data_IF_826855497986
#
_entry.id   IF_826855497986
#
_cell.length_a   1.000
_cell.length_b   1.000
_cell.length_c   1.000
_cell.angle_alpha   90.00
_cell.angle_beta   90.00
_cell.angle_gamma   90.00
#
_symmetry.space_group_name_H-M   'P 1'
#
loop_
_entity.id
_entity.type
_entity.pdbx_description
1 polymer ?
#
# COMPACT_ATOMS: atom_id res chain seq x y z
N UNK A 1 53.19 0.99 32.97
CA UNK A 1 52.16 0.40 32.17
C UNK A 1 50.92 1.36 31.11
N UNK A 2 51.61 1.82 30.49
CA UNK A 2 51.08 2.51 28.95
C UNK A 2 49.72 2.71 29.27
N UNK A 3 49.87 4.28 29.30
CA UNK A 3 48.86 5.01 29.10
C UNK A 3 48.88 5.46 27.32
N UNK A 4 50.03 5.19 26.66
CA UNK A 4 49.55 5.66 25.10
C UNK A 4 49.17 4.74 24.72
N UNK A 5 48.75 3.44 24.67
CA UNK A 5 47.96 2.17 23.96
C UNK A 5 46.32 2.34 24.14
N UNK A 6 45.73 3.15 24.94
CA UNK A 6 44.58 3.49 24.92
C UNK A 6 43.98 4.55 24.71
N UNK A 7 44.99 5.50 24.02
CA UNK A 7 44.51 6.47 23.05
C UNK A 7 44.43 6.15 21.81
N UNK A 8 45.81 5.58 21.25
CA UNK A 8 45.27 4.85 20.07
C UNK A 8 43.64 4.09 19.51
N UNK A 9 43.50 3.31 20.83
CA UNK A 9 42.49 2.39 20.39
C UNK A 9 41.36 3.48 20.49
N UNK A 10 41.09 4.07 21.02
CA UNK A 10 40.05 5.38 20.66
C UNK A 10 40.27 6.12 20.01
N UNK A 11 41.29 6.50 19.37
CA UNK A 11 41.14 7.40 18.00
C UNK A 11 40.85 6.27 16.49
N UNK A 12 41.02 5.37 17.01
CA UNK A 12 40.86 4.44 15.50
C UNK A 12 39.25 4.29 15.46
N UNK A 13 38.39 4.02 16.95
CA UNK A 13 37.18 3.63 17.04
C UNK A 13 36.87 4.82 16.85
N UNK A 14 36.85 5.95 16.47
CA UNK A 14 35.92 7.59 16.69
C UNK A 14 36.49 7.62 14.55
N UNK A 15 37.86 6.41 14.07
CA UNK A 15 37.54 7.45 12.61
C UNK A 15 36.91 5.91 12.48
N UNK A 16 36.46 4.87 12.60
CA UNK A 16 35.58 4.16 11.93
C UNK A 16 34.48 4.40 12.24
N UNK A 17 33.83 5.57 13.42
CA UNK A 17 32.48 5.96 13.47
C UNK A 17 32.11 7.17 12.67
N UNK A 18 33.01 8.03 12.34
CA UNK A 18 33.19 8.95 11.59
C UNK A 18 33.11 8.49 9.77
N UNK A 19 33.96 7.65 9.44
CA UNK A 19 34.24 6.96 8.33
C UNK A 19 32.63 6.36 7.85
N UNK A 20 31.92 5.41 8.77
CA UNK A 20 30.59 4.97 8.71
C UNK A 20 29.71 5.50 8.63
N UNK A 21 29.72 7.08 9.08
CA UNK A 21 28.47 8.03 8.98
C UNK A 21 28.77 8.88 7.81
N UNK A 22 29.83 9.40 7.37
CA UNK A 22 30.01 10.19 6.09
C UNK A 22 29.67 9.34 4.65
N UNK A 23 30.25 7.60 4.74
CA UNK A 23 29.71 6.94 3.93
C UNK A 23 28.61 6.82 3.48
N UNK A 24 27.81 7.13 4.71
CA UNK A 24 26.07 6.79 4.62
C UNK A 24 25.15 8.29 3.78
N UNK A 25 26.13 9.63 4.12
CA UNK A 25 26.14 10.61 3.37
C UNK A 25 25.85 10.58 1.88
N UNK A 26 26.96 9.77 1.39
CA UNK A 26 27.32 10.03 -0.20
C UNK A 26 26.60 8.80 -1.48
N UNK A 27 25.68 8.19 -0.91
CA UNK A 27 25.15 7.20 -1.58
C UNK A 27 24.36 8.25 -2.31
N UNK A 28 23.96 8.45 -3.58
CA UNK A 28 23.04 9.13 -4.44
C UNK A 28 21.60 8.59 -4.20
N UNK A 29 20.72 9.05 -3.01
CA UNK A 29 19.24 9.56 -2.66
C UNK A 29 18.44 9.54 -3.76
N UNK A 30 17.99 8.46 -4.16
CA UNK A 30 17.20 8.30 -5.54
C UNK A 30 17.27 7.16 -6.42
N UNK A 31 18.17 6.22 -6.13
CA UNK A 31 17.89 4.63 -6.52
C UNK A 31 18.16 3.67 -5.65
N UNK A 32 17.07 2.92 -5.06
CA UNK A 32 17.39 1.43 -4.84
C UNK A 32 18.03 0.79 -4.90
N UNK A 33 19.31 1.21 -4.36
CA UNK A 33 20.78 0.41 -4.59
C UNK A 33 19.94 -1.48 -5.77
N UNK A 34 20.68 -1.31 -7.19
CA UNK A 34 20.15 -2.63 -7.58
C UNK A 34 21.63 -3.48 -6.90
N UNK A 35 21.51 -4.55 -6.41
CA UNK A 35 22.63 -5.37 -6.05
C UNK A 35 22.75 -6.30 -6.93
N UNK A 36 23.78 -6.13 -7.95
CA UNK A 36 24.00 -7.39 -9.10
C UNK A 36 24.21 -8.23 -8.14
N UNK A 37 23.36 -9.44 -8.47
CA UNK A 37 24.38 -10.93 -7.21
C UNK A 37 25.52 -10.85 -8.32
N UNK A 38 26.53 -11.64 -7.22
CA UNK A 38 27.76 -11.76 -7.76
C UNK A 38 27.72 -13.19 -8.23
N UNK A 39 28.57 -12.81 -9.70
CA UNK A 39 27.95 -14.15 -11.04
C UNK A 39 28.33 -15.27 -10.84
N UNK A 40 27.36 -16.23 -11.03
CA UNK A 40 27.33 -17.19 -11.14
C UNK A 40 26.72 -18.14 -11.91
N UNK A 41 26.83 -19.36 -13.31
CA UNK A 41 26.33 -20.13 -13.30
C UNK A 41 25.65 -20.06 -14.78
N UNK A 42 26.02 -19.52 -16.07
CA UNK A 42 24.81 -19.58 -16.78
C UNK A 42 24.94 -21.28 -17.41
N UNK A 43 23.65 -21.54 -17.33
CA UNK A 43 23.22 -23.09 -17.60
C UNK A 43 21.95 -22.83 -19.26
N UNK A 44 23.88 -22.95 -20.14
CA UNK A 44 23.06 -23.03 -21.66
C UNK A 44 21.96 -24.15 -21.65
N UNK A 45 20.37 -23.97 -22.27
CA UNK A 45 19.51 -24.37 -22.68
C UNK A 45 19.36 -24.53 -24.00
N UNK A 46 19.31 -25.58 -24.74
CA UNK A 46 19.29 -25.69 -26.38
C UNK A 46 17.74 -25.02 -26.56
N UNK A 47 17.94 -24.41 -27.81
CA UNK A 47 16.70 -23.96 -28.54
C UNK A 47 15.90 -25.23 -28.83
N UNK A 48 14.47 -25.43 -28.85
CA UNK A 48 13.50 -26.12 -29.39
C UNK A 48 13.34 -25.53 -31.20
N UNK A 49 12.87 -26.44 -31.85
CA UNK A 49 12.86 -26.36 -33.42
C UNK A 49 11.82 -25.76 -34.00
N UNK A 50 11.60 -24.91 -34.79
CA UNK A 50 10.68 -23.26 -35.26
C UNK A 50 9.09 -24.30 -36.13
N UNK A 51 8.52 -23.31 -35.68
CA UNK A 51 7.27 -23.20 -36.03
C UNK A 51 6.91 -22.14 -36.92
N UNK A 52 6.68 -21.99 -38.15
CA UNK A 52 6.32 -21.02 -39.05
C UNK A 52 5.96 -19.34 -38.78
N UNK A 53 6.17 -18.78 -39.40
CA UNK A 53 6.03 -17.16 -38.94
C UNK A 53 4.40 -17.13 -39.25
N UNK A 54 3.51 -16.67 -38.64
CA UNK A 54 2.07 -16.00 -39.07
C UNK A 54 2.12 -14.55 -38.55
N UNK A 55 2.38 -14.21 -39.83
CA UNK A 55 2.30 -12.82 -39.67
C UNK A 55 1.19 -11.92 -39.17
N UNK A 56 0.55 -11.26 -37.80
CA UNK A 56 -0.25 -10.87 -37.54
C UNK A 56 0.06 -9.55 -37.12
N UNK A 57 -0.16 -8.00 -37.60
CA UNK A 57 -0.43 -6.99 -37.08
C UNK A 57 -1.03 -7.10 -36.06
N UNK A 58 -0.54 -7.36 -34.87
CA UNK A 58 -1.10 -7.49 -33.54
C UNK A 58 -0.67 -5.75 -32.48
N UNK A 59 -1.86 -4.89 -32.59
CA UNK A 59 -1.82 -4.01 -31.47
C UNK A 59 -1.52 -4.46 -29.96
N UNK A 60 -0.28 -3.85 -29.32
CA UNK A 60 0.61 -4.37 -28.64
C UNK A 60 -0.75 -4.62 -27.01
N UNK A 61 -1.00 -5.93 -26.89
CA UNK A 61 -1.21 -6.49 -26.05
C UNK A 61 -1.27 -4.95 -24.11
N UNK A 62 -2.48 -5.77 -23.95
CA UNK A 62 -2.18 -4.92 -22.28
C UNK A 62 -1.44 -5.23 -21.74
N UNK A 63 -0.96 -6.29 -21.57
CA UNK A 63 0.57 -6.70 -20.42
C UNK A 63 1.65 -6.28 -21.20
N UNK A 64 1.78 -5.95 -22.77
CA UNK A 64 2.99 -5.24 -22.89
C UNK A 64 2.72 -3.60 -22.89
N UNK A 65 1.83 -2.77 -22.93
CA UNK A 65 1.24 -1.95 -22.20
C UNK A 65 1.90 -1.16 -20.82
N UNK A 66 1.65 -2.36 -20.02
CA UNK A 66 2.15 -2.28 -18.40
C UNK A 66 3.40 -2.24 -18.50
N UNK A 67 4.24 -3.66 -19.08
CA UNK A 67 5.24 -4.00 -19.06
C UNK A 67 6.41 -2.53 -19.75
N UNK A 68 6.03 -1.84 -20.60
CA UNK A 68 6.38 -0.81 -21.18
C UNK A 68 6.58 0.51 -20.14
N UNK A 69 5.52 0.74 -19.51
CA UNK A 69 4.78 1.80 -18.24
C UNK A 69 6.22 1.41 -17.33
N UNK A 70 6.17 0.47 -16.71
CA UNK A 70 7.31 0.24 -15.62
C UNK A 70 8.58 0.43 -16.40
N UNK A 71 8.99 -0.27 -17.78
CA UNK A 71 10.65 0.10 -18.85
C UNK A 71 10.84 2.18 -18.92
N UNK A 72 9.54 2.13 -19.19
CA UNK A 72 10.00 4.14 -19.34
C UNK A 72 10.07 4.50 -18.30
N UNK A 73 10.86 4.25 -17.06
CA UNK A 73 11.52 4.80 -15.89
C UNK A 73 10.40 5.54 -15.01
N UNK A 74 9.17 4.91 -14.97
CA UNK A 74 8.32 5.19 -13.87
C UNK A 74 8.35 3.95 -12.63
N UNK A 75 9.12 3.09 -13.10
CA UNK A 75 9.66 2.37 -11.65
C UNK A 75 10.48 1.77 -10.86
N UNK A 76 10.78 3.69 -10.76
CA UNK A 76 11.95 3.94 -9.67
C UNK A 76 11.01 3.99 -8.36
N UNK A 77 11.21 3.44 -7.20
CA UNK A 77 10.45 3.39 -5.86
C UNK A 77 10.69 5.09 -5.22
N UNK A 78 9.51 5.52 -4.68
CA UNK A 78 9.53 6.55 -4.44
C UNK A 78 10.13 6.73 -3.17
N UNK A 79 10.02 5.48 -2.29
CA UNK A 79 10.82 5.63 -1.17
C UNK A 79 11.48 4.25 -0.79
N UNK A 80 12.31 4.09 -0.49
CA UNK A 80 13.41 2.67 -0.95
C UNK A 80 13.55 2.03 0.76
N UNK A 81 12.58 1.95 1.41
CA UNK A 81 12.24 1.49 2.70
C UNK A 81 11.18 0.72 3.18
N UNK A 82 11.20 0.08 3.87
CA UNK A 82 9.62 -0.59 4.42
C UNK A 82 8.56 0.67 4.77
N UNK A 83 7.46 0.81 3.98
CA UNK A 83 6.54 1.37 3.52
C UNK A 83 5.04 0.91 3.42
N UNK A 84 4.81 -0.32 3.99
CA UNK A 84 3.75 -1.06 2.89
C UNK A 84 2.39 -0.46 3.44
N UNK A 85 1.11 -0.84 2.84
CA UNK A 85 -0.27 -0.68 2.91
C UNK A 85 -0.19 0.89 2.50
N UNK A 86 0.26 1.97 1.50
CA UNK A 86 0.31 2.88 1.54
C UNK A 86 -0.86 3.63 1.61
N UNK A 87 -1.40 4.61 2.45
CA UNK A 87 -2.53 5.84 2.17
C UNK A 87 -1.80 6.97 2.00
N UNK A 88 -2.81 7.83 0.93
CA UNK A 88 -2.09 8.55 0.92
C UNK A 88 -3.27 9.72 0.45
N UNK A 89 -3.56 11.12 0.95
CA UNK A 89 -4.23 12.28 1.06
C UNK A 89 -3.28 13.69 0.39
N UNK A 90 -3.79 14.15 -0.57
CA UNK A 90 -3.59 16.10 -0.54
C UNK A 90 -4.22 16.93 -0.14
N UNK A 91 -3.51 17.41 0.22
CA UNK A 91 -4.13 19.08 1.27
C UNK A 91 -3.83 20.10 0.53
N UNK A 92 -4.37 20.65 0.00
CA UNK A 92 -3.48 21.82 -0.97
C UNK A 92 -2.43 21.39 -2.23
N UNK A 93 -1.22 21.67 -1.77
CA UNK A 93 -0.15 21.29 -2.81
C UNK A 93 0.22 20.31 -2.49
N UNK A 94 0.63 19.77 -1.12
CA UNK A 94 1.15 19.08 -0.56
C UNK A 94 0.24 17.73 -0.45
N UNK A 95 0.87 16.52 -0.77
CA UNK A 95 0.51 14.99 -0.59
C UNK A 95 1.49 14.35 0.49
N UNK A 96 0.55 13.75 1.40
CA UNK A 96 1.36 13.17 2.53
C UNK A 96 0.39 11.78 2.28
N UNK A 97 1.52 11.01 3.11
CA UNK A 97 1.51 9.20 2.71
C UNK A 97 1.20 8.83 4.02
N UNK A 98 0.54 7.42 4.42
CA UNK A 98 1.15 6.90 5.84
C UNK A 98 1.17 5.56 5.73
N UNK A 99 1.48 4.70 6.02
CA UNK A 99 1.67 3.12 6.08
C UNK A 99 1.62 2.23 7.32
N UNK A 100 1.40 1.17 7.16
CA UNK A 100 1.53 0.53 8.14
C UNK A 100 2.84 0.23 9.02
N UNK A 101 2.53 -0.20 10.53
CA UNK A 101 3.70 0.63 11.62
C UNK A 101 4.69 -0.65 11.10
N UNK A 102 5.86 0.47 10.95
CA UNK A 102 7.17 0.02 10.90
C UNK A 102 8.04 1.00 11.70
N UNK A 103 9.70 0.52 12.29
CA UNK A 103 10.24 1.61 12.84
C UNK A 103 9.92 2.14 14.00
N UNK A 104 9.35 1.42 14.87
CA UNK A 104 8.38 1.89 15.85
C UNK A 104 7.20 3.02 16.18
N UNK A 105 7.30 3.38 14.68
CA UNK A 105 6.14 4.25 14.51
C UNK A 105 4.62 3.68 14.10
N UNK A 106 3.50 3.75 15.52
CA UNK A 106 2.18 3.06 15.25
C UNK A 106 1.35 3.47 13.63
N UNK A 107 1.38 4.57 12.65
CA UNK A 107 1.61 4.74 11.44
C UNK A 107 2.72 6.01 10.77
N UNK A 108 3.33 5.53 10.83
CA UNK A 108 4.70 6.39 9.98
C UNK A 108 3.97 7.51 9.23
N UNK A 109 4.11 8.62 8.94
CA UNK A 109 4.01 9.60 7.85
C UNK A 109 5.36 9.55 7.21
N UNK A 110 5.11 9.72 5.89
CA UNK A 110 5.98 10.63 4.78
C UNK A 110 6.00 12.15 4.44
N UNK A 111 7.40 13.01 5.11
CA UNK A 111 7.11 13.76 4.53
C UNK A 111 8.00 14.41 3.02
N UNK A 112 7.85 15.47 2.71
CA UNK A 112 8.25 15.82 1.16
C UNK A 112 7.53 15.14 -0.23
N UNK A 113 6.59 14.83 -0.09
CA UNK A 113 5.72 14.10 -0.86
C UNK A 113 6.09 12.99 -1.70
N UNK A 114 5.97 13.04 -2.98
CA UNK A 114 6.56 11.44 -3.85
C UNK A 114 7.46 11.59 -4.60
N UNK A 115 8.23 13.41 -3.94
CA UNK A 115 9.55 12.79 -4.65
C UNK A 115 10.51 12.01 -4.14
N UNK A 116 11.08 11.40 -4.57
CA UNK A 116 12.00 10.53 -4.30
C UNK A 116 13.47 10.67 -3.84
N UNK A 117 13.62 12.13 -4.41
CA UNK A 117 14.79 13.06 -3.44
C UNK A 117 14.63 13.52 -1.87
N UNK A 118 13.03 13.62 -1.98
CA UNK A 118 12.48 14.26 -0.62
C UNK A 118 11.70 13.78 0.29
N UNK A 119 11.61 12.34 -0.06
CA UNK A 119 10.62 11.50 0.67
C UNK A 119 11.72 11.07 1.52
N UNK A 120 11.37 10.72 3.24
CA UNK A 120 11.85 10.75 4.03
C UNK A 120 10.55 10.49 5.22
N UNK A 121 11.21 9.63 6.52
CA UNK A 121 10.29 9.59 7.36
C UNK A 121 9.84 10.64 8.41
N UNK A 122 8.66 10.63 8.51
CA UNK A 122 8.10 12.28 9.34
C UNK A 122 8.34 11.13 10.77
N UNK A 123 7.41 11.94 11.40
CA UNK A 123 7.13 11.52 13.05
C UNK A 123 6.03 10.41 13.20
N UNK A 124 5.68 9.84 13.98
CA UNK A 124 4.49 9.03 14.30
C UNK A 124 3.18 9.43 14.04
N UNK A 125 1.83 9.60 12.97
CA UNK A 125 0.76 10.04 12.99
C UNK A 125 0.19 10.00 14.04
N UNK A 126 -0.19 8.31 14.53
CA UNK A 126 -0.82 8.16 15.39
C UNK A 126 0.02 7.81 16.85
N UNK A 127 0.36 8.51 17.68
CA UNK A 127 1.79 8.16 19.01
C UNK A 127 0.97 7.19 19.67
N UNK A 128 -0.48 7.32 19.73
CA UNK A 128 -0.76 6.27 20.92
C UNK A 128 -2.24 6.00 19.93
N UNK A 129 -2.79 4.64 20.38
CA UNK A 129 -3.76 3.84 19.89
C UNK A 129 -4.74 3.77 21.19
N UNK A 130 -5.66 3.39 20.60
CA UNK A 130 -7.06 3.14 21.62
C UNK A 130 -6.70 2.55 22.69
N UNK A 131 -7.14 2.62 24.29
CA UNK A 131 -6.63 2.07 25.55
C UNK A 131 -7.25 0.36 25.44
N UNK A 132 -8.09 -0.34 24.65
CA UNK A 132 -8.39 -1.58 24.66
C UNK A 132 -7.49 -2.31 23.11
N UNK A 133 -6.61 -1.37 22.60
CA UNK A 133 -5.84 -1.57 21.46
C UNK A 133 -4.36 -2.16 21.86
N UNK A 134 -3.89 -3.06 21.12
CA UNK A 134 -2.25 -3.26 20.92
C UNK A 134 -1.28 -2.61 20.44
N UNK A 135 -0.43 -1.53 21.10
CA UNK A 135 0.93 -0.76 20.42
C UNK A 135 1.08 -1.36 19.29
N UNK A 136 1.57 -1.10 18.15
CA UNK A 136 2.69 -1.63 17.07
C UNK A 136 2.10 -2.49 16.23
N UNK A 137 0.86 -2.35 16.60
CA UNK A 137 0.26 -3.27 15.78
C UNK A 137 -0.91 -2.33 14.81
N UNK A 138 -0.67 -1.25 14.21
CA UNK A 138 -1.57 -0.85 13.56
C UNK A 138 -1.19 -1.02 12.06
N UNK A 139 -2.48 -1.40 11.34
CA UNK A 139 -1.85 -1.76 10.06
C UNK A 139 -2.63 -1.12 9.13
N UNK A 140 -2.85 -0.94 7.34
CA UNK A 140 -3.07 -0.25 6.56
C UNK A 140 -4.34 0.69 6.88
N UNK A 141 -3.53 1.88 7.58
CA UNK A 141 -4.25 3.08 7.42
C UNK A 141 -5.22 3.94 6.35
N UNK A 142 -6.24 4.56 6.34
CA UNK A 142 -6.84 5.22 5.50
C UNK A 142 -7.11 6.71 6.29
N UNK A 143 -7.01 7.33 5.36
CA UNK A 143 -7.32 9.04 5.52
C UNK A 143 -8.33 9.76 4.81
N UNK A 144 -8.80 10.66 5.35
CA UNK A 144 -9.82 11.26 4.37
C UNK A 144 -10.11 13.08 5.93
N UNK A 145 -10.59 13.86 4.68
CA UNK A 145 -10.79 15.37 5.57
C UNK A 145 -12.22 15.40 5.20
N UNK A 146 -12.42 15.83 6.50
CA UNK A 146 -14.45 16.58 6.91
C UNK A 146 -14.17 17.36 7.18
N UNK A 147 -14.41 18.64 6.62
CA UNK A 147 -14.51 20.34 6.98
C UNK A 147 -13.14 20.25 7.70
N UNK A 148 -12.48 20.94 8.47
CA UNK A 148 -11.18 21.12 9.29
C UNK A 148 -10.54 20.36 9.79
N UNK A 149 -11.24 18.80 9.91
CA UNK A 149 -10.80 17.96 10.96
C UNK A 149 -10.01 16.34 9.64
N UNK A 150 -9.29 16.01 9.78
CA UNK A 150 -8.62 14.66 9.32
C UNK A 150 -8.96 13.62 10.30
N UNK A 151 -9.18 12.45 9.26
CA UNK A 151 -10.19 11.48 10.31
C UNK A 151 -8.94 10.27 9.72
N UNK A 152 -8.39 9.68 10.71
CA UNK A 152 -7.27 8.54 10.43
C UNK A 152 -8.37 7.15 10.81
N UNK A 153 -8.58 6.08 9.91
CA UNK A 153 -9.01 4.96 9.99
C UNK A 153 -7.82 3.89 10.17
N UNK A 154 -7.63 2.84 10.83
CA UNK A 154 -6.45 1.85 11.06
C UNK A 154 -7.02 0.58 11.40
N UNK A 155 -6.82 -0.70 11.19
CA UNK A 155 -6.56 -1.55 11.62
C UNK A 155 -5.61 -2.00 12.96
N UNK A 156 -6.10 -2.60 13.97
CA UNK A 156 -5.14 -2.40 15.18
C UNK A 156 -5.97 -3.80 15.65
N UNK A 157 -5.09 -4.57 16.61
CA UNK A 157 -5.26 -5.97 17.37
C UNK A 157 -6.19 -5.65 18.84
N UNK A 158 -7.32 -6.02 19.02
CA UNK A 158 -7.81 -6.18 19.76
C UNK A 158 -7.29 -6.94 21.21
N UNK A 159 -6.80 -6.38 22.01
CA UNK A 159 -5.89 -6.76 23.67
C UNK A 159 -6.53 -8.38 23.54
N UNK A 160 -7.97 -8.42 23.57
CA UNK A 160 -8.88 -9.49 24.55
C UNK A 160 -9.40 -10.88 23.35
N UNK A 161 -9.56 -9.71 22.65
CA UNK A 161 -9.36 -10.49 20.93
C UNK A 161 -8.51 -11.61 20.44
N UNK A 162 -7.10 -11.07 20.01
CA UNK A 162 -6.63 -11.31 19.46
C UNK A 162 -7.05 -11.44 18.60
N UNK A 163 -7.79 -10.57 17.61
CA UNK A 163 -8.13 -10.21 16.34
C UNK A 163 -7.83 -8.62 16.24
N UNK A 164 -7.61 -8.69 14.25
CA UNK A 164 -8.10 -6.96 13.94
C UNK A 164 -9.04 -6.41 13.86
N UNK A 165 -9.19 -5.10 14.41
CA UNK A 165 -10.35 -4.52 14.50
C UNK A 165 -10.12 -3.18 13.65
N UNK A 166 -11.36 -2.51 12.87
CA UNK A 166 -10.80 -1.20 12.67
C UNK A 166 -10.83 -0.13 13.83
N UNK A 167 -10.02 0.59 14.27
CA UNK A 167 -10.70 2.13 14.61
C UNK A 167 -10.56 3.47 13.96
N UNK A 168 -11.14 4.42 14.44
CA UNK A 168 -10.99 5.98 14.19
C UNK A 168 -10.14 6.45 15.19
N UNK A 169 -9.48 7.43 14.23
CA UNK A 169 -8.57 8.88 14.97
C UNK A 169 -8.80 10.19 14.43
N UNK A 170 -8.78 10.97 14.95
CA UNK A 170 -8.82 12.42 14.74
C UNK A 170 -7.55 13.39 14.46
N UNK A 171 -7.77 14.35 13.83
CA UNK A 171 -6.86 15.75 13.94
C UNK A 171 -6.60 16.52 13.28
N UNK A 172 -6.39 17.79 13.32
CA UNK A 172 -6.34 19.21 12.72
C UNK A 172 -5.48 19.15 11.59
N UNK A 173 -4.33 18.50 11.77
CA UNK A 173 -3.25 18.70 10.82
C UNK A 173 -3.56 17.31 9.93
N UNK A 174 -2.50 17.24 8.88
CA UNK A 174 -2.97 15.89 7.82
C UNK A 174 -1.67 15.11 8.55
N UNK A 175 -0.67 15.41 8.75
CA UNK A 175 0.11 14.67 9.44
C UNK A 175 0.14 13.87 11.17
N UNK A 176 -1.11 14.63 11.88
CA UNK A 176 -1.33 14.08 13.17
C UNK A 176 -0.88 15.35 13.80
N UNK A 177 -0.33 15.12 15.22
CA UNK A 177 -0.78 13.45 16.26
C UNK A 177 -2.25 13.50 15.88
N UNK A 178 -2.81 12.15 15.28
CA UNK A 178 -4.37 11.92 15.40
C UNK A 178 -4.04 11.06 16.74
N UNK A 179 -5.50 11.83 17.42
CA UNK A 179 -5.81 11.04 19.16
C UNK A 179 -7.46 9.95 18.65
N UNK A 180 -7.23 8.87 19.09
CA UNK A 180 -8.23 7.57 19.36
C UNK A 180 -8.78 7.46 21.00
N UNK A 181 -9.92 8.55 20.62
CA UNK A 181 -10.64 8.05 21.89
C UNK A 181 -11.75 7.51 21.76
N UNK A 182 -11.78 6.64 20.90
CA UNK A 182 -12.69 5.22 20.82
C UNK A 182 -12.85 4.81 22.27
N UNK A 183 -13.62 4.28 22.95
CA UNK A 183 -13.86 2.93 23.90
C UNK A 183 -13.90 1.83 23.28
N UNK A 184 -14.60 1.53 21.95
CA UNK A 184 -14.30 0.42 21.50
C UNK A 184 -14.10 0.21 19.87
N UNK A 185 -13.76 -0.83 19.32
CA UNK A 185 -13.64 -0.86 17.87
C UNK A 185 -14.73 0.15 17.18
N UNK A 186 -14.73 0.79 16.04
CA UNK A 186 -15.71 0.77 14.87
C UNK A 186 -15.83 -0.28 14.19
N UNK A 187 -15.30 -1.33 13.73
CA UNK A 187 -15.82 -2.20 12.80
C UNK A 187 -14.83 -3.38 13.64
N UNK A 188 -15.96 -4.25 13.68
CA UNK A 188 -14.82 -5.98 14.81
C UNK A 188 -16.21 -6.70 14.30
N UNK A 189 -16.19 -7.25 13.20
CA UNK A 189 -17.21 -8.48 13.01
C UNK A 189 -16.52 -9.78 13.33
N UNK A 190 -16.31 -10.36 14.37
CA UNK A 190 -16.02 -11.27 15.17
C UNK A 190 -15.75 -12.80 14.54
N UNK A 191 -17.26 -12.60 14.24
CA UNK A 191 -17.32 -14.18 13.42
C UNK A 191 -17.08 -14.33 12.40
N UNK A 192 -16.72 -13.24 11.48
CA UNK A 192 -15.73 -12.87 10.17
C UNK A 192 -14.60 -12.86 10.59
N UNK A 193 -13.38 -13.04 11.34
CA UNK A 193 -12.17 -13.12 11.73
C UNK A 193 -12.05 -11.66 11.84
N UNK A 194 -12.52 -10.53 12.35
CA UNK A 194 -12.41 -9.30 12.27
C UNK A 194 -13.08 -8.29 11.12
N UNK A 195 -12.07 -7.38 11.15
CA UNK A 195 -11.93 -6.22 9.93
C UNK A 195 -10.87 -5.36 9.76
N UNK A 196 -9.70 -5.49 8.73
CA UNK A 196 -8.72 -4.64 8.51
C UNK A 196 -9.19 -3.96 7.03
N UNK A 197 -7.97 -3.12 6.73
CA UNK A 197 -7.83 -2.70 5.58
C UNK A 197 -9.15 -0.74 5.20
N UNK A 198 -8.78 -0.50 6.22
CA UNK A 198 -9.96 0.69 5.89
C UNK A 198 -9.47 1.74 4.87
N UNK A 199 -10.29 2.30 4.30
CA UNK A 199 -10.31 2.73 2.85
C UNK A 199 -11.14 3.64 3.20
N UNK A 200 -11.40 5.38 3.85
CA UNK A 200 -12.46 5.73 3.53
C UNK A 200 -12.34 6.57 1.52
N UNK A 201 -13.72 6.40 1.39
CA UNK A 201 -14.39 7.07 0.35
C UNK A 201 -15.44 8.15 0.37
N UNK A 202 -15.74 9.17 -0.49
CA UNK A 202 -16.35 10.46 -0.67
C UNK A 202 -17.20 10.27 -2.09
N UNK A 203 -18.21 10.03 -2.33
CA UNK A 203 -19.39 9.39 -3.57
C UNK A 203 -19.39 10.97 -3.70
N UNK A 204 -19.78 11.21 -5.13
CA UNK A 204 -20.20 12.47 -5.92
C UNK A 204 -21.50 13.10 -5.25
N UNK A 205 -22.35 12.44 -4.59
CA UNK A 205 -23.50 12.76 -3.40
C UNK A 205 -22.85 13.66 -2.10
N UNK A 206 -21.37 13.55 -2.06
CA UNK A 206 -21.13 13.81 -0.40
C UNK A 206 -20.51 13.12 0.51
N UNK A 207 -21.78 11.84 0.56
CA UNK A 207 -21.94 10.79 1.64
C UNK A 207 -19.85 10.42 1.41
N UNK A 208 -19.91 10.05 3.04
CA UNK A 208 -18.82 9.13 3.08
C UNK A 208 -18.78 7.26 3.51
N UNK A 209 -18.29 6.66 2.85
CA UNK A 209 -17.81 5.31 3.00
C UNK A 209 -16.67 4.91 3.90
N UNK A 210 -16.77 3.73 4.24
CA UNK A 210 -15.38 3.12 4.73
C UNK A 210 -15.92 1.47 3.70
N UNK A 211 -14.62 1.87 2.71
CA UNK A 211 -14.40 0.38 2.39
C UNK A 211 -13.85 -0.24 3.35
N UNK A 212 -14.08 -1.90 3.71
CA UNK A 212 -12.64 -2.60 4.56
C UNK A 212 -13.05 -3.84 3.88
N UNK A 213 -12.21 -4.80 4.44
CA UNK A 213 -11.57 -6.58 4.74
C UNK A 213 -11.97 -6.87 5.58
N UNK A 214 -13.33 -8.19 5.77
CA UNK A 214 -13.22 -8.90 6.58
C UNK A 214 -11.96 -10.00 6.87
N UNK A 215 -10.89 -9.61 8.06
CA UNK A 215 -9.58 -10.93 8.50
C UNK A 215 -9.90 -12.63 8.43
N UNK A 216 -10.95 -12.84 7.26
CA UNK A 216 -11.38 -14.38 7.03
C UNK A 216 -10.11 -15.04 6.99
N UNK A 217 -9.10 -14.98 6.29
CA UNK A 217 -7.87 -15.70 6.51
C UNK A 217 -7.43 -16.01 7.30
N UNK A 218 -7.31 -15.31 8.90
CA UNK A 218 -6.84 -15.40 10.03
C UNK A 218 -7.07 -17.02 10.34
N UNK A 219 -8.54 -17.22 9.91
CA UNK A 219 -9.47 -18.14 10.66
C UNK A 219 -9.89 -18.74 9.90
N UNK A 220 -9.72 -18.95 8.50
CA UNK A 220 -10.42 -19.65 7.30
C UNK A 220 -11.49 -19.89 6.97
N UNK A 221 -11.79 -18.80 6.75
CA UNK A 221 -13.31 -18.24 6.16
C UNK A 221 -12.88 -17.67 5.17
N UNK A 222 -14.50 -17.44 4.85
CA UNK A 222 -14.22 -16.85 3.04
C UNK A 222 -14.19 -15.30 3.49
N UNK A 223 -12.94 -14.96 2.53
CA UNK A 223 -12.70 -13.42 2.43
C UNK A 223 -13.34 -12.74 1.69
N UNK A 224 -14.06 -11.57 2.03
CA UNK A 224 -15.06 -10.46 1.39
C UNK A 224 -14.33 -9.37 1.44
N UNK A 225 -14.70 -8.46 0.51
CA UNK A 225 -14.40 -6.58 0.20
C UNK A 225 -15.44 -6.52 0.75
N UNK A 226 -16.01 -4.59 1.85
CA UNK A 226 -17.28 -4.29 2.31
C UNK A 226 -17.02 -2.68 1.71
N UNK A 227 -18.38 -2.34 1.72
CA UNK A 227 -18.73 -1.29 1.80
C UNK A 227 -19.71 -0.42 3.14
N UNK A 228 -19.66 0.30 4.02
CA UNK A 228 -20.55 0.76 4.62
C UNK A 228 -20.65 2.13 4.86
N UNK A 229 -21.82 2.75 4.74
CA UNK A 229 -21.76 4.23 4.97
C UNK A 229 -21.41 5.05 6.23
N UNK A 230 -20.74 6.20 6.47
CA UNK A 230 -20.35 6.85 7.58
C UNK A 230 -21.10 7.60 7.36
N UNK A 231 -21.45 8.69 9.01
CA UNK A 231 -22.05 9.69 9.83
C UNK A 231 -21.08 10.80 8.72
N UNK A 232 -21.57 11.92 8.17
CA UNK A 232 -21.21 13.15 7.88
C UNK A 232 -19.94 13.71 8.12
N UNK A 233 -19.67 13.32 9.74
CA UNK A 233 -18.46 13.84 10.15
C UNK A 233 -17.36 12.74 9.88
N UNK A 234 -18.07 11.30 9.52
CA UNK A 234 -16.54 10.18 9.16
C UNK A 234 -16.50 9.71 10.51
N UNK A 235 -16.97 9.65 11.79
CA UNK A 235 -16.74 9.12 13.01
C UNK A 235 -17.36 8.16 13.27
N UNK A 236 -18.56 7.72 13.08
CA UNK A 236 -19.47 6.46 13.47
C UNK A 236 -20.17 5.88 12.38
N UNK A 237 -20.42 4.63 12.52
CA UNK A 237 -21.37 3.50 11.30
C UNK A 237 -22.78 4.08 11.02
N UNK A 238 -23.38 4.28 9.49
CA UNK A 238 -24.13 4.79 9.88
C UNK A 238 -25.68 3.95 8.61
N UNK A 239 -25.53 2.89 8.76
CA UNK A 239 -26.10 1.92 7.91
C UNK A 239 -25.27 0.46 8.14
N UNK A 240 -26.00 -0.62 7.97
CA UNK A 240 -25.17 -2.21 7.60
C UNK A 240 -24.30 -1.90 6.93
N UNK A 241 -23.45 -3.35 6.69
CA UNK A 241 -22.10 -2.97 5.84
C UNK A 241 -23.13 -3.67 4.78
N UNK A 242 -22.34 -3.21 3.30
CA UNK A 242 -22.83 -4.38 2.11
C UNK A 242 -21.70 -4.73 1.80
N UNK A 243 -22.04 -5.96 1.39
CA UNK A 243 -20.92 -7.00 0.57
C UNK A 243 -20.61 -6.83 -0.55
N UNK A 244 -19.17 -6.24 -1.23
CA UNK A 244 -18.96 -6.03 -2.61
C UNK A 244 -18.28 -7.00 -3.55
N UNK A 245 -17.30 -7.58 -3.21
CA UNK A 245 -17.39 -9.01 -3.50
C UNK A 245 -16.62 -9.87 -2.54
N UNK A 246 -16.21 -10.82 -3.09
CA UNK A 246 -15.36 -12.34 -2.46
C UNK A 246 -14.40 -12.65 -3.06
N UNK A 247 -13.50 -13.36 -2.09
CA UNK A 247 -12.24 -13.90 -3.12
C UNK A 247 -13.01 -15.09 -3.81
N UNK A 248 -13.06 -15.31 -4.96
CA UNK A 248 -13.66 -16.55 -5.51
C UNK A 248 -12.72 -16.82 -7.25
N UNK A 249 -11.57 -16.13 -7.34
CA UNK A 249 -10.89 -16.30 -8.44
C UNK A 249 -9.67 -17.33 -8.08
N UNK A 250 -9.02 -18.03 -8.93
CA UNK A 250 -7.95 -18.91 -8.69
C UNK A 250 -6.82 -17.57 -8.20
N UNK A 251 -6.51 -16.94 -9.01
CA UNK A 251 -5.33 -16.15 -9.01
C UNK A 251 -5.08 -15.22 -7.28
N UNK A 252 -6.35 -15.47 -6.84
CA UNK A 252 -6.55 -14.52 -5.56
C UNK A 252 -6.22 -15.35 -4.53
N UNK A 253 -6.35 -17.00 -4.32
CA UNK A 253 -5.39 -17.91 -3.78
C UNK A 253 -6.53 -17.44 -2.41
N UNK A 254 -7.48 -17.58 -2.40
CA UNK A 254 -8.85 -17.47 -1.41
C UNK A 254 -8.59 -15.67 -0.53
N UNK A 255 -7.73 -14.77 -1.11
CA UNK A 255 -7.38 -13.45 -0.41
C UNK A 255 -7.50 -12.72 -1.18
N UNK A 256 -8.48 -11.70 -0.71
CA UNK A 256 -8.74 -10.39 -1.72
C UNK A 256 -8.47 -9.29 -0.65
N UNK A 257 -7.58 -8.09 -0.60
CA UNK A 257 -7.77 -6.90 0.39
C UNK A 257 -7.39 -5.98 0.03
N UNK A 258 -7.17 -4.48 0.92
CA UNK A 258 -6.69 -3.23 0.54
C UNK A 258 -7.64 -2.73 -0.61
N UNK A 259 -9.13 -2.86 0.14
CA UNK A 259 -9.96 -2.05 -1.50
C UNK A 259 -9.63 -0.81 -1.48
N UNK A 260 -9.72 -0.03 -2.45
CA UNK A 260 -9.43 1.25 -3.27
C UNK A 260 -11.03 1.24 -3.88
N UNK A 261 -11.77 2.13 -3.89
CA UNK A 261 -12.53 2.94 -4.84
C UNK A 261 -12.41 4.04 -5.39
N UNK A 262 -12.43 4.25 -6.79
CA UNK A 262 -12.10 5.16 -7.78
C UNK A 262 -13.28 5.51 -8.78
N UNK A 263 -14.18 6.75 -9.15
CA UNK A 263 -15.07 6.78 -10.24
C UNK A 263 -14.53 7.31 -11.01
N UNK A 264 -14.54 6.83 -12.24
CA UNK A 264 -14.46 7.56 -13.26
C UNK A 264 -15.76 7.45 -14.60
N UNK A 265 -15.77 8.59 -15.16
CA UNK A 265 -16.97 8.92 -16.02
C UNK A 265 -18.48 8.43 -15.54
N UNK A 266 -18.94 8.69 -14.18
CA UNK A 266 -19.81 8.05 -13.53
C UNK A 266 -19.31 7.20 -13.09
N UNK A 267 -18.71 5.54 -13.69
CA UNK A 267 -18.50 4.41 -13.23
C UNK A 267 -17.72 4.29 -12.03
N UNK A 268 -17.95 3.10 -10.96
CA UNK A 268 -17.05 2.98 -9.94
C UNK A 268 -16.14 1.85 -9.95
N UNK A 269 -15.32 1.75 -10.03
CA UNK A 269 -14.52 1.19 -9.81
C UNK A 269 -13.47 0.71 -8.68
N UNK A 270 -13.66 -0.64 -8.19
CA UNK A 270 -12.97 -1.21 -7.10
C UNK A 270 -11.58 -1.94 -7.25
N UNK A 271 -10.45 -1.20 -6.98
CA UNK A 271 -9.25 -1.89 -6.74
C UNK A 271 -9.18 -2.66 -5.63
N UNK A 272 -8.21 -3.85 -5.52
CA UNK A 272 -8.13 -4.48 -4.62
C UNK A 272 -6.83 -5.39 -5.13
N UNK A 273 -5.97 -5.87 -3.60
CA UNK A 273 -5.04 -6.62 -3.72
C UNK A 273 -5.63 -8.10 -4.10
N UNK A 274 -5.10 -9.37 -4.28
CA UNK A 274 -5.45 -10.99 -4.24
C UNK A 274 -3.48 -11.60 -3.88
N UNK A 275 -3.89 -12.14 -3.54
CA UNK A 275 -3.18 -13.39 -3.10
C UNK A 275 -2.70 -13.40 -1.75
N UNK A 276 -1.22 -14.18 -1.26
CA UNK A 276 -0.35 -13.63 -0.19
C UNK A 276 0.56 -12.42 -0.36
N UNK A 277 0.30 -11.46 0.33
CA UNK A 277 1.33 -10.14 0.48
C UNK A 277 3.09 -10.48 0.37
N UNK A 278 3.65 -11.34 0.85
CA UNK A 278 4.97 -11.77 1.60
C UNK A 278 5.34 -12.61 0.14
N UNK A 279 4.79 -12.90 -1.06
CA UNK A 279 4.82 -13.68 -2.08
C UNK A 279 4.81 -13.10 -3.58
N UNK A 280 5.74 -13.60 -4.39
CA UNK A 280 5.47 -12.91 -5.69
C UNK A 280 4.16 -12.30 -6.56
N UNK A 281 3.65 -13.66 -6.43
CA UNK A 281 1.99 -13.82 -6.84
C UNK A 281 1.10 -12.84 -6.17
N UNK A 282 1.35 -12.12 -5.15
CA UNK A 282 1.02 -10.62 -4.96
C UNK A 282 0.44 -9.69 -5.78
N UNK A 283 -0.86 -9.46 -6.22
CA UNK A 283 -1.37 -8.74 -7.45
C UNK A 283 -2.52 -8.05 -6.93
N UNK A 284 -2.63 -6.88 -8.25
CA UNK A 284 -3.59 -5.89 -7.47
C UNK A 284 -4.52 -6.44 -8.94
N UNK A 285 -5.70 -5.86 -8.81
CA UNK A 285 -6.87 -6.94 -9.52
C UNK A 285 -7.84 -5.20 -9.49
N UNK A 286 -9.12 -5.22 -9.94
CA UNK A 286 -10.10 -4.25 -10.09
C UNK A 286 -11.90 -5.50 -10.23
N UNK A 287 -12.66 -4.50 -9.80
CA UNK A 287 -13.92 -4.70 -10.56
C UNK A 287 -15.06 -3.29 -10.59
N UNK A 288 -15.97 -3.59 -11.76
CA UNK A 288 -16.73 -2.15 -12.09
C UNK A 288 -17.62 -3.14 -11.23
N UNK A 289 -18.50 -1.55 -10.31
CA UNK A 289 -19.76 -1.41 -9.16
C UNK A 289 -20.21 -0.77 -10.41
N UNK A 290 -22.04 -1.28 -9.62
CA UNK A 290 -23.11 -0.09 -10.16
C UNK A 290 -23.15 1.08 -9.39
N UNK A 291 -22.20 0.88 -7.94
CA UNK A 291 -22.30 2.01 -7.20
C UNK A 291 -21.55 1.57 -6.05
N UNK A 292 -21.25 2.48 -4.81
CA UNK A 292 -20.07 2.06 -4.39
C UNK A 292 -20.90 1.06 -3.05
N UNK A 293 -22.09 1.30 -2.93
CA UNK A 293 -22.93 -0.54 -2.62
C UNK A 293 -22.77 -1.38 -3.06
N UNK A 294 -22.58 -1.77 -4.35
CA UNK A 294 -22.47 -2.51 -5.49
C UNK A 294 -23.89 -2.52 -6.35
N UNK A 295 -24.01 -3.34 -6.98
CA UNK A 295 -22.79 -4.83 -7.00
C UNK A 295 -21.77 -4.87 -7.74
N UNK A 296 -20.47 -5.49 -7.99
CA UNK A 296 -19.28 -5.13 -8.42
C UNK A 296 -19.33 -6.37 -9.18
N UNK A 297 -18.72 -6.25 -10.20
CA UNK A 297 -18.01 -7.46 -11.50
C UNK A 297 -16.69 -7.73 -11.30
N UNK A 298 -16.50 -8.43 -11.07
CA UNK A 298 -14.36 -8.65 -11.02
C UNK A 298 -13.74 -8.65 -12.11
N UNK A 299 -13.35 -7.88 -13.07
CA UNK A 299 -12.30 -8.49 -14.41
C UNK A 299 -11.47 -9.95 -13.86
N UNK A 300 -11.80 -11.12 -15.34
CA UNK A 300 -10.66 -11.62 -14.57
C UNK A 300 -9.62 -11.80 -14.44
N UNK A 301 -8.84 -12.50 -13.79
CA UNK A 301 -7.03 -12.43 -14.11
C UNK A 301 -6.86 -10.85 -12.81
N UNK A 302 -5.94 -10.77 -12.79
CA UNK A 302 -5.11 -9.52 -11.76
C UNK A 302 -4.99 -8.78 -13.01
N UNK A 303 -4.97 -7.69 -12.93
CA UNK A 303 -4.18 -6.34 -13.37
C UNK A 303 -2.92 -5.75 -13.19
N UNK A 304 -2.41 -5.56 -12.19
CA UNK A 304 -1.03 -5.41 -12.25
C UNK A 304 -0.49 -6.92 -12.38
N UNK A 305 0.56 -6.99 -12.08
CA UNK A 305 1.61 -8.31 -11.93
C UNK A 305 2.86 -7.90 -11.54
N UNK A 306 3.74 -8.50 -10.62
CA UNK A 306 5.36 -8.69 -10.64
C UNK A 306 6.14 -8.54 -12.28
N UNK A 307 6.59 -7.41 -12.60
CA UNK A 307 7.54 -7.30 -13.47
C UNK A 307 8.72 -6.79 -13.29
N UNK A 308 9.46 -6.93 -14.03
CA UNK A 308 11.24 -6.71 -14.36
C UNK A 308 11.75 -5.79 -12.86
N UNK A 309 11.82 -6.17 -11.71
CA UNK A 309 12.60 -5.26 -10.58
C UNK A 309 11.31 -4.80 -9.33
N UNK A 310 10.12 -5.53 -9.95
CA UNK A 310 9.05 -5.15 -8.99
C UNK A 310 7.86 -6.34 -8.58
N UNK A 311 8.58 -6.66 -7.52
CA UNK A 311 7.58 -8.18 -7.37
C UNK A 311 6.73 -7.73 -5.94
N UNK A 312 5.66 -8.32 -6.41
CA UNK A 312 4.15 -8.28 -5.56
C UNK A 312 3.58 -7.26 -5.60
N UNK A 313 3.37 -6.29 -6.51
CA UNK A 313 2.71 -4.94 -6.27
C UNK A 313 1.15 -4.89 -5.64
N UNK A 314 0.66 -4.37 -4.62
CA UNK A 314 -0.17 -4.19 -3.79
C UNK A 314 -0.19 -3.32 -2.63
N UNK A 315 -1.68 -3.32 -2.27
CA UNK A 315 -1.94 -2.41 -0.81
C UNK A 315 -1.92 -0.62 -1.75
N UNK A 316 -2.65 -0.63 -2.53
CA UNK A 316 -3.01 0.57 -3.72
C UNK A 316 -3.86 1.65 -2.96
N UNK A 317 -3.36 2.76 -3.45
CA UNK A 317 -4.31 4.16 -2.49
C UNK A 317 -4.61 4.41 -3.75
N UNK A 318 -5.04 5.90 -3.66
CA UNK A 318 -5.27 6.46 -5.05
C UNK A 318 -5.40 8.09 -4.48
N UNK A 319 -5.21 9.27 -5.52
CA UNK A 319 -5.60 10.51 -4.85
C UNK A 319 -5.36 10.91 -6.43
N UNK A 320 -6.13 12.23 -6.74
CA UNK A 320 -6.01 13.25 -7.73
C UNK A 320 -4.93 13.93 -7.80
N UNK A 321 -3.70 14.33 -8.37
CA UNK A 321 -2.34 15.35 -8.16
C UNK A 321 -2.90 16.77 -8.79
N UNK A 322 -2.23 18.14 -8.58
CA UNK A 322 -2.67 19.31 -9.08
C UNK A 322 -2.52 19.37 -10.49
N UNK A 323 -2.60 18.80 -10.95
CA UNK A 323 -2.94 18.52 -12.98
C UNK A 323 -3.93 17.94 -13.22
N UNK A 324 -4.68 17.47 -12.08
CA UNK A 324 -5.79 16.43 -12.22
C UNK A 324 -6.27 15.09 -12.78
N UNK A 325 -4.63 14.92 -12.32
CA UNK A 325 -4.28 13.17 -13.15
C UNK A 325 -4.79 12.29 -11.76
N UNK A 326 -5.20 11.22 -12.27
CA UNK A 326 -5.77 10.12 -10.89
C UNK A 326 -3.67 9.54 -10.99
N UNK A 327 -3.51 9.18 -9.67
CA UNK A 327 -2.26 8.82 -9.29
C UNK A 327 -2.51 7.53 -8.19
N UNK A 328 -1.86 6.72 -8.52
CA UNK A 328 -1.94 5.60 -7.83
C UNK A 328 -0.25 5.52 -6.88
N UNK A 329 -0.26 5.31 -5.42
CA UNK A 329 0.59 4.89 -4.74
C UNK A 329 0.35 3.37 -4.25
N UNK A 330 1.27 2.46 -4.45
CA UNK A 330 1.34 0.97 -3.66
C UNK A 330 2.42 0.69 -3.27
N UNK A 331 2.78 -0.60 -2.82
CA UNK A 331 3.84 -1.02 -1.80
C UNK A 331 4.02 -2.17 -3.25
N UNK A 332 5.64 -2.83 -2.93
CA UNK A 332 6.09 -3.91 -3.71
C UNK A 332 7.71 -4.15 -3.24
N UNK A 333 8.05 -5.72 -3.19
CA UNK A 333 8.94 -5.53 -2.90
C UNK A 333 10.44 -5.65 -4.22
N UNK A 334 11.49 -5.35 -4.14
CA UNK A 334 12.51 -5.47 -5.07
C UNK A 334 13.17 -6.74 -5.20
N UNK A 335 13.06 -6.74 -6.70
CA UNK A 335 13.53 -8.12 -7.12
C UNK A 335 13.33 -9.21 -6.72
N UNK A 336 14.17 -10.33 -6.50
CA UNK A 336 13.42 -11.76 -5.59
C UNK A 336 13.58 -11.74 -4.21
N UNK A 337 13.79 -10.25 -3.47
CA UNK A 337 14.03 -10.40 -2.15
C UNK A 337 12.65 -10.11 -1.50
N UNK A 338 11.71 -11.01 -1.67
CA UNK A 338 10.21 -11.20 -1.51
C UNK A 338 10.49 -11.76 0.52
N UNK A 339 9.16 -11.38 1.06
CA UNK A 339 9.24 -11.36 2.85
C UNK A 339 10.61 -10.82 3.25
N UNK A 340 9.93 -10.37 4.30
CA UNK A 340 10.70 -10.49 5.83
C UNK A 340 11.80 -11.59 6.13
N UNK A 341 13.00 -11.33 6.20
CA UNK A 341 13.97 -10.33 6.50
C UNK A 341 14.90 -9.82 5.57
N UNK A 342 14.72 -10.56 3.82
CA UNK A 342 14.87 -10.31 3.11
C UNK A 342 14.77 -9.04 2.23
N UNK A 343 13.70 -8.82 2.20
CA UNK A 343 13.58 -7.65 1.76
C UNK A 343 12.25 -6.66 2.44
N UNK A 344 11.93 -5.14 1.98
CA UNK A 344 11.17 -4.50 2.59
C UNK A 344 10.19 -3.96 1.46
N UNK A 345 8.76 -3.86 1.79
CA UNK A 345 7.80 -3.29 0.83
C UNK A 345 8.47 -1.89 0.73
N UNK A 346 8.07 -1.99 -0.53
CA UNK A 346 9.27 -0.48 -0.75
C UNK A 346 7.59 0.24 -1.64
N UNK A 347 7.91 1.91 -1.40
CA UNK A 347 7.00 2.49 -2.06
C UNK A 347 7.08 2.72 -3.66
N UNK A 348 5.93 2.72 -4.28
CA UNK A 348 5.72 3.25 -5.86
C UNK A 348 4.96 4.30 -5.70
N UNK A 349 5.00 4.88 -7.15
CA UNK A 349 3.74 5.64 -7.80
C UNK A 349 3.99 5.69 -8.89
N UNK A 350 2.32 6.09 -9.62
CA UNK A 350 2.30 5.53 -11.08
C UNK A 350 1.01 6.32 -11.32
N UNK A 351 0.95 7.10 -12.94
CA UNK A 351 -0.60 7.29 -13.04
C UNK A 351 -1.30 6.66 -13.55
N UNK A 352 -2.37 7.06 -13.21
CA UNK A 352 -3.61 5.89 -13.86
C UNK A 352 -4.63 6.70 -14.67
N UNK A 353 -4.96 6.10 -15.83
CA UNK A 353 -5.64 6.57 -16.98
C UNK A 353 -6.81 5.56 -17.32
N UNK A 354 -8.30 6.08 -17.84
CA UNK A 354 -9.72 5.46 -18.12
C UNK A 354 -9.17 5.45 -19.75
N UNK A 355 -9.02 4.20 -20.27
CA UNK A 355 -9.07 3.80 -22.37
C UNK A 355 -10.24 3.25 -22.11
N UNK A 356 -11.49 3.48 -23.01
CA UNK A 356 -12.44 2.58 -23.21
C UNK A 356 -12.79 1.89 -22.32
N UNK A 357 -12.93 2.86 -20.84
CA UNK A 357 -13.59 2.27 -19.66
C UNK A 357 -12.96 1.09 -18.88
N UNK A 358 -11.36 0.74 -19.05
CA UNK A 358 -10.48 0.44 -18.06
C UNK A 358 -9.55 0.88 -18.04
N UNK A 359 -8.60 0.62 -16.58
CA UNK A 359 -7.59 1.47 -16.28
C UNK A 359 -6.56 1.00 -16.90
N UNK A 360 -5.62 2.05 -17.06
CA UNK A 360 -4.07 1.43 -17.57
C UNK A 360 -3.19 2.53 -16.76
N UNK A 361 -2.04 2.10 -16.48
CA UNK A 361 -0.59 2.92 -16.14
C UNK A 361 0.36 3.20 -17.18
N UNK A 362 0.69 4.23 -16.30
CA UNK A 362 1.70 5.06 -17.48
C UNK A 362 3.61 5.30 -16.77
#
# INVERSE_FOLDING_TARGET
MNRRRAWLAVAIVFVLLVGGFLVARLLPRGTCARVSPPGGFQVRSAPPPGRPAATTSTTPGLASRIENAFRSGTGDAVFCDDFADPAVIRVGSNVFTFATTTRGANIPVLKGGLDPRRAQYGDDALPSVASWAVRGTAWAPGVMQRGNVFVLYYAVSVRELGRHCISVATSRTPTGPYVDHSAAPLVCPTQLGGAIDPQPFVDADGRAYLLWKNDGNCCGLQVSLWSQLLTPDGLHLAGPPTRLLDADQPWEAGVIENPAMVVDAGRHYLFFSGNAWDTASYAIGYAVCASIAGPCTARQGPWITSVDGITGPGGQSFFTDRRGRLMMVFHAWLDDRVGYPRGVRNLFATEVRFVDGAPVVE
#
